data_IF_358450850722
#
_entry.id   IF_358450850722
#
_cell.length_a   1.000
_cell.length_b   1.000
_cell.length_c   1.000
_cell.angle_alpha   90.00
_cell.angle_beta   90.00
_cell.angle_gamma   90.00
#
_symmetry.space_group_name_H-M   'P 1'
#
loop_
_entity.id
_entity.type
_entity.pdbx_description
1 polymer ?
#
# COMPACT_ATOMS: atom_id res chain seq x y z
N UNK A 1 -34.29 -22.86 -29.80
CA UNK A 1 -35.11 -23.62 -28.34
C UNK A 1 -34.15 -23.27 -27.09
N UNK A 2 -34.02 -22.32 -27.00
CA UNK A 2 -34.51 -22.01 -25.76
C UNK A 2 -34.23 -23.06 -24.66
N UNK A 3 -33.52 -22.52 -23.33
CA UNK A 3 -35.07 -22.04 -21.95
C UNK A 3 -33.54 -22.02 -21.14
N UNK A 4 -33.53 -20.97 -20.85
CA UNK A 4 -33.79 -19.86 -19.47
C UNK A 4 -34.14 -20.42 -18.47
N UNK A 5 -32.90 -20.15 -17.65
CA UNK A 5 -33.37 -20.60 -16.07
C UNK A 5 -33.31 -19.13 -15.30
N UNK A 6 -34.10 -18.68 -14.92
CA UNK A 6 -34.48 -17.66 -13.48
C UNK A 6 -33.70 -18.23 -12.77
N UNK A 7 -33.37 -17.05 -11.28
CA UNK A 7 -33.60 -17.75 -10.43
C UNK A 7 -33.85 -16.07 -9.44
N UNK A 8 -34.94 -16.31 -8.90
CA UNK A 8 -35.12 -15.00 -8.35
C UNK A 8 -34.83 -15.11 -6.71
N UNK A 9 -34.36 -14.32 -6.23
CA UNK A 9 -33.88 -14.23 -4.65
C UNK A 9 -34.03 -12.59 -4.28
N UNK A 10 -34.75 -12.08 -3.04
CA UNK A 10 -35.43 -11.69 -2.71
C UNK A 10 -34.22 -11.01 -1.79
N UNK A 11 -34.19 -9.76 -1.23
CA UNK A 11 -33.20 -9.14 -0.10
C UNK A 11 -34.01 -8.26 0.58
N UNK A 12 -34.76 -8.57 1.53
CA UNK A 12 -35.18 -7.33 2.78
C UNK A 12 -34.61 -5.95 2.92
N UNK A 13 -35.06 -5.04 2.49
CA UNK A 13 -34.53 -3.67 2.87
C UNK A 13 -34.19 -3.32 4.43
N UNK A 14 -33.68 -3.51 5.03
CA UNK A 14 -33.82 -2.96 6.49
C UNK A 14 -33.42 -1.27 6.69
N UNK A 15 -34.50 -0.91 6.26
CA UNK A 15 -34.44 0.80 6.84
C UNK A 15 -34.10 1.08 8.67
N UNK A 16 -33.30 1.77 8.63
CA UNK A 16 -32.94 2.71 9.55
C UNK A 16 -33.53 3.84 10.27
N UNK A 17 -34.82 4.23 10.45
CA UNK A 17 -34.91 5.57 10.56
C UNK A 17 -34.86 6.05 11.93
N UNK A 18 -33.87 6.73 12.48
CA UNK A 18 -33.92 7.62 13.65
C UNK A 18 -34.42 8.56 13.43
N UNK A 19 -35.72 9.38 14.07
CA UNK A 19 -36.14 10.54 14.43
C UNK A 19 -35.58 10.76 15.80
N UNK A 20 -35.82 12.51 14.80
CA UNK A 20 -34.79 13.44 15.79
C UNK A 20 -36.50 14.46 16.33
N UNK A 21 -36.11 14.51 17.51
CA UNK A 21 -37.29 15.11 18.08
C UNK A 21 -36.85 16.62 18.10
N UNK A 22 -37.08 17.46 17.98
CA UNK A 22 -37.10 18.97 18.23
C UNK A 22 -37.89 19.39 19.43
N UNK A 23 -36.78 20.16 19.90
CA UNK A 23 -37.09 20.58 21.29
C UNK A 23 -36.57 22.32 20.83
N UNK A 24 -37.97 23.07 20.88
CA UNK A 24 -38.04 25.16 20.48
C UNK A 24 -37.97 25.02 21.95
N UNK A 25 -36.47 26.02 22.03
CA UNK A 25 -36.15 26.71 23.25
C UNK A 25 -35.87 28.31 22.26
N UNK A 26 -37.01 29.47 22.75
CA UNK A 26 -36.96 30.63 22.81
C UNK A 26 -36.14 31.20 23.45
N UNK A 27 -35.27 31.85 23.32
CA UNK A 27 -33.99 32.87 24.10
C UNK A 27 -33.94 33.72 23.26
N UNK A 28 -34.15 34.96 23.63
CA UNK A 28 -34.06 36.40 23.61
C UNK A 28 -32.87 36.99 22.89
N UNK A 29 -32.52 38.07 21.91
CA UNK A 29 -31.01 38.81 21.17
C UNK A 29 -31.25 39.39 22.25
N UNK A 30 -29.90 39.63 22.86
CA UNK A 30 -29.26 40.94 23.46
C UNK A 30 -27.98 40.96 22.48
N UNK A 31 -27.91 41.89 21.76
CA UNK A 31 -27.02 42.27 20.74
C UNK A 31 -25.23 42.73 21.66
N UNK A 32 -24.84 42.38 22.14
CA UNK A 32 -23.07 43.18 22.50
C UNK A 32 -21.97 43.57 21.25
N UNK A 33 -21.46 44.37 21.38
CA UNK A 33 -20.37 44.46 19.68
C UNK A 33 -19.36 43.72 20.39
N UNK A 34 -18.72 43.60 19.12
CA UNK A 34 -17.84 42.15 18.39
C UNK A 34 -16.64 43.08 19.22
N UNK A 35 -15.97 42.12 19.88
CA UNK A 35 -14.34 42.36 19.19
C UNK A 35 -13.42 41.01 18.59
N UNK A 36 -13.27 41.52 17.28
CA UNK A 36 -12.76 40.61 16.77
C UNK A 36 -11.31 39.98 17.09
N UNK A 37 -10.83 39.36 18.42
CA UNK A 37 -9.62 38.98 18.16
C UNK A 37 -9.00 38.57 16.91
N UNK A 38 -7.89 38.49 16.45
CA UNK A 38 -7.61 38.05 15.11
C UNK A 38 -7.31 36.52 15.96
N UNK A 39 -8.11 35.31 15.37
CA UNK A 39 -7.87 33.88 15.61
C UNK A 39 -6.38 33.73 14.88
N UNK A 40 -5.72 33.49 15.81
CA UNK A 40 -4.04 33.47 15.34
C UNK A 40 -4.56 32.07 14.68
N UNK A 41 -4.31 31.44 13.34
CA UNK A 41 -4.53 30.03 12.63
C UNK A 41 -3.15 29.72 13.19
N UNK A 42 -3.17 28.30 13.80
CA UNK A 42 -2.20 27.76 14.35
C UNK A 42 -1.94 26.82 12.79
N UNK A 43 -0.98 27.44 11.90
CA UNK A 43 -0.47 26.90 10.93
C UNK A 43 -0.50 25.31 10.89
N UNK A 44 -1.49 24.40 10.05
CA UNK A 44 -1.47 23.49 9.61
C UNK A 44 0.10 23.77 9.34
N UNK A 45 0.68 22.96 8.94
CA UNK A 45 2.03 22.27 8.32
C UNK A 45 1.57 22.04 7.02
N UNK A 46 1.79 22.77 6.11
CA UNK A 46 1.53 22.41 4.23
C UNK A 46 2.65 21.54 3.85
N UNK A 47 2.08 20.04 3.76
CA UNK A 47 2.69 18.74 3.04
C UNK A 47 3.97 19.93 1.78
N UNK A 48 5.22 19.17 1.93
CA UNK A 48 5.95 19.59 0.75
C UNK A 48 6.51 20.65 0.98
N UNK A 49 7.85 20.59 2.17
CA UNK A 49 9.26 21.66 2.29
C UNK A 49 10.29 20.56 2.43
N UNK A 50 11.04 20.62 1.64
CA UNK A 50 11.84 19.21 2.09
C UNK A 50 13.15 19.65 3.28
N UNK A 51 12.89 18.44 3.86
CA UNK A 51 13.74 17.91 5.11
C UNK A 51 15.06 18.58 4.66
N UNK A 52 15.70 19.78 4.94
CA UNK A 52 17.22 19.30 4.90
C UNK A 52 17.67 18.27 5.23
N UNK A 53 18.78 18.03 5.61
CA UNK A 53 19.70 16.79 5.91
C UNK A 53 20.24 16.90 7.11
N UNK A 54 19.28 17.35 8.19
CA UNK A 54 19.89 17.01 9.87
C UNK A 54 19.14 15.94 10.02
N UNK A 55 19.56 15.01 10.41
CA UNK A 55 18.73 13.71 11.30
C UNK A 55 17.81 13.56 11.55
N UNK A 56 17.33 12.32 10.80
CA UNK A 56 16.00 11.16 10.96
C UNK A 56 16.24 11.40 13.01
N UNK A 57 15.57 12.20 13.77
CA UNK A 57 15.26 11.73 15.14
C UNK A 57 14.91 10.34 15.46
N UNK A 58 15.62 9.40 15.69
CA UNK A 58 15.27 8.29 15.84
C UNK A 58 14.39 7.74 16.89
N UNK A 59 13.98 9.05 17.62
CA UNK A 59 13.07 9.15 18.92
C UNK A 59 11.48 8.96 18.30
N UNK A 60 11.44 10.12 17.57
CA UNK A 60 10.03 10.47 16.74
C UNK A 60 9.58 9.35 15.55
N UNK A 61 10.69 8.89 15.28
CA UNK A 61 10.20 7.65 14.13
C UNK A 61 9.57 6.73 14.62
N UNK A 62 10.97 6.20 15.82
CA UNK A 62 10.59 4.65 16.75
C UNK A 62 8.75 4.92 17.37
N UNK A 63 8.70 6.01 17.86
CA UNK A 63 7.05 6.51 17.92
C UNK A 63 6.09 6.25 16.67
N UNK A 64 6.52 6.72 15.84
CA UNK A 64 5.87 6.77 14.52
C UNK A 64 5.60 5.20 14.41
N UNK A 65 6.62 4.08 14.45
CA UNK A 65 6.65 3.34 14.42
C UNK A 65 5.71 2.29 14.99
N UNK A 66 5.76 2.48 16.08
CA UNK A 66 4.89 1.78 17.29
C UNK A 66 3.77 2.24 17.24
N UNK A 67 3.19 3.87 16.81
CA UNK A 67 1.80 4.44 16.63
C UNK A 67 1.48 3.15 15.41
N UNK A 68 1.88 3.21 14.83
CA UNK A 68 1.56 2.77 12.80
C UNK A 68 0.82 1.34 13.14
N UNK A 69 2.44 0.55 13.63
CA UNK A 69 2.38 -0.99 13.82
C UNK A 69 2.00 -1.58 14.93
N UNK A 70 0.91 -0.43 16.19
CA UNK A 70 0.33 -0.83 17.19
C UNK A 70 1.08 -1.52 18.16
N UNK A 71 2.53 -1.27 18.20
CA UNK A 71 3.60 -1.79 19.37
C UNK A 71 3.58 -1.14 20.67
N UNK A 72 3.04 -1.72 21.52
CA UNK A 72 3.00 -1.29 22.92
C UNK A 72 4.10 -1.53 23.25
N UNK A 73 4.62 -1.08 24.24
CA UNK A 73 6.17 -0.99 25.33
C UNK A 73 6.18 -2.09 26.09
N UNK A 74 4.93 -2.54 26.77
CA UNK A 74 4.63 -3.64 27.63
C UNK A 74 5.27 -4.98 26.74
N UNK A 75 5.05 -4.99 25.50
CA UNK A 75 5.16 -5.76 24.74
C UNK A 75 6.13 -6.19 23.83
N UNK A 76 6.98 -4.97 23.54
CA UNK A 76 7.87 -4.55 22.18
C UNK A 76 8.75 -4.09 23.02
N UNK A 77 10.16 -4.33 23.17
CA UNK A 77 11.38 -3.20 23.36
C UNK A 77 12.00 -3.28 21.85
N UNK A 78 13.10 -1.78 21.38
CA UNK A 78 13.62 -1.96 20.88
C UNK A 78 14.93 -3.20 20.51
N UNK A 79 15.35 -3.79 20.09
CA UNK A 79 16.34 -4.51 20.36
C UNK A 79 17.81 -3.94 19.53
N UNK A 80 17.24 -3.32 18.31
CA UNK A 80 18.60 -2.67 17.60
C UNK A 80 18.00 -1.21 16.50
N UNK A 81 18.58 -0.33 16.82
CA UNK A 81 18.31 0.61 15.60
C UNK A 81 19.34 1.13 15.02
N UNK A 82 19.22 1.17 13.53
CA UNK A 82 20.54 1.58 12.67
C UNK A 82 20.04 2.68 11.64
N UNK A 83 21.37 3.77 10.81
CA UNK A 83 21.09 4.43 10.43
C UNK A 83 21.52 3.55 8.90
N UNK A 84 20.32 4.01 7.82
CA UNK A 84 20.92 3.27 6.57
C UNK A 84 21.76 4.50 5.90
N UNK A 85 22.73 4.09 5.64
CA UNK A 85 23.32 4.91 4.93
C UNK A 85 23.05 4.35 3.37
N UNK A 86 23.43 5.24 2.33
CA UNK A 86 23.56 5.28 0.72
C UNK A 86 24.12 6.05 0.28
N UNK A 87 25.14 5.35 -0.66
CA UNK A 87 26.30 6.55 -1.44
C UNK A 87 26.96 6.75 -0.49
N UNK A 88 28.22 7.94 -0.56
CA UNK A 88 28.91 8.10 0.47
C UNK A 88 28.39 9.20 1.00
N UNK A 89 28.08 8.94 2.09
CA UNK A 89 27.35 9.65 3.80
C UNK A 89 26.02 10.15 3.78
N UNK A 90 25.27 9.83 2.36
CA UNK A 90 23.49 10.01 2.79
C UNK A 90 22.75 8.96 3.45
N UNK A 91 21.90 9.35 4.26
CA UNK A 91 21.14 8.79 5.50
C UNK A 91 19.83 8.58 4.62
N UNK A 92 19.99 7.50 3.95
CA UNK A 92 18.75 7.12 3.32
C UNK A 92 17.34 6.72 4.02
N UNK A 93 17.72 6.91 5.18
CA UNK A 93 16.75 6.05 6.13
C UNK A 93 16.72 5.86 7.25
N UNK A 94 16.20 5.17 8.37
CA UNK A 94 16.40 4.35 9.38
C UNK A 94 15.87 2.77 9.55
N UNK A 95 16.73 1.85 9.82
CA UNK A 95 16.13 0.60 10.42
C UNK A 95 15.95 0.87 11.69
N UNK A 96 14.70 -0.31 12.43
CA UNK A 96 14.51 -0.61 13.63
C UNK A 96 14.24 -2.24 13.64
N UNK A 97 14.88 -2.80 14.52
CA UNK A 97 14.31 -4.28 15.15
C UNK A 97 13.80 -3.89 16.56
N UNK A 98 12.34 -4.60 16.42
CA UNK A 98 11.61 -4.64 17.68
C UNK A 98 11.65 -6.03 18.16
N UNK A 99 11.98 -6.39 19.27
CA UNK A 99 11.58 -7.86 20.21
C UNK A 99 10.45 -8.04 20.85
N UNK A 100 9.68 -9.18 20.60
CA UNK A 100 8.79 -9.03 21.68
C UNK A 100 9.29 -9.62 23.08
N UNK A 101 8.63 -9.35 24.18
CA UNK A 101 9.00 -9.65 25.67
C UNK A 101 7.49 -10.22 26.40
N UNK A 102 6.78 -10.38 25.76
CA UNK A 102 5.61 -10.32 26.44
C UNK A 102 5.35 -12.22 26.48
N UNK A 103 4.37 -12.61 27.04
CA UNK A 103 4.22 -14.40 26.71
C UNK A 103 3.66 -14.66 25.27
N UNK A 104 2.89 -13.29 24.73
CA UNK A 104 2.46 -13.75 23.53
C UNK A 104 2.95 -12.95 22.18
N UNK A 105 4.10 -12.29 22.34
CA UNK A 105 5.24 -11.86 21.28
C UNK A 105 6.40 -12.43 22.01
N UNK A 106 6.88 -13.47 22.81
CA UNK A 106 8.41 -13.88 23.27
C UNK A 106 8.33 -14.53 22.03
N UNK A 107 9.80 -14.00 21.25
CA UNK A 107 9.99 -15.75 20.21
C UNK A 107 9.63 -14.31 18.44
N UNK A 108 9.30 -13.47 18.59
CA UNK A 108 9.08 -12.80 17.81
C UNK A 108 9.35 -11.50 17.14
N UNK A 109 10.13 -11.25 16.32
CA UNK A 109 10.82 -10.16 15.64
C UNK A 109 9.74 -9.53 14.26
N UNK A 110 10.02 -8.07 14.37
CA UNK A 110 9.64 -6.94 13.83
C UNK A 110 10.56 -6.31 13.17
N UNK A 111 11.32 -6.64 11.93
CA UNK A 111 12.35 -5.59 11.60
C UNK A 111 11.62 -4.22 10.56
N UNK A 112 11.79 -3.23 10.72
CA UNK A 112 11.10 -2.62 9.79
C UNK A 112 12.56 -1.09 9.00
N UNK A 113 12.15 -0.87 7.91
CA UNK A 113 13.01 0.42 7.11
C UNK A 113 11.98 1.81 6.83
N UNK A 114 11.99 2.70 7.35
CA UNK A 114 11.54 4.05 6.83
C UNK A 114 13.02 5.13 6.32
N UNK A 115 12.27 5.27 4.88
CA UNK A 115 12.97 6.40 3.92
C UNK A 115 13.38 7.62 4.93
N UNK A 116 13.35 8.50 3.74
CA UNK A 116 13.81 10.32 4.50
C UNK A 116 12.89 11.04 4.46
N UNK A 117 12.08 10.46 4.05
CA UNK A 117 10.44 10.76 4.07
C UNK A 117 9.49 10.10 4.91
N UNK A 118 10.20 9.17 6.18
CA UNK A 118 9.46 8.83 7.10
C UNK A 118 8.89 7.85 6.36
N UNK A 119 8.22 7.47 5.61
CA UNK A 119 7.48 6.17 5.07
C UNK A 119 8.13 4.92 5.31
N UNK A 120 7.07 4.01 5.76
CA UNK A 120 7.69 2.55 6.24
C UNK A 120 7.84 1.94 4.58
N UNK A 121 8.91 1.48 4.40
CA UNK A 121 9.13 0.80 3.00
C UNK A 121 9.78 -0.57 3.08
N UNK A 122 10.05 -1.26 3.94
CA UNK A 122 9.97 -2.41 4.32
C UNK A 122 9.46 -3.15 6.43
N UNK A 123 8.48 -3.69 5.93
CA UNK A 123 8.11 -4.53 7.21
C UNK A 123 8.36 -6.03 7.01
N UNK A 124 8.93 -6.33 8.30
CA UNK A 124 9.50 -8.04 8.35
C UNK A 124 8.58 -8.35 9.93
N UNK A 125 7.69 -9.41 9.63
CA UNK A 125 7.58 -10.14 10.98
C UNK A 125 8.26 -11.43 11.14
N UNK A 126 8.93 -11.86 11.63
CA UNK A 126 9.52 -12.92 11.98
C UNK A 126 8.82 -13.66 13.29
N UNK A 127 7.84 -14.54 12.82
CA UNK A 127 7.03 -15.29 14.10
C UNK A 127 7.79 -16.56 14.12
N UNK A 128 8.39 -16.80 15.54
CA UNK A 128 8.97 -18.19 15.65
C UNK A 128 7.72 -19.07 16.50
N UNK A 129 6.14 -19.29 16.39
CA UNK A 129 5.07 -19.50 16.69
C UNK A 129 4.18 -19.85 15.47
N UNK A 130 3.84 -21.52 15.12
CA UNK A 130 3.28 -21.55 14.22
C UNK A 130 1.78 -21.84 14.66
N UNK A 131 1.41 -20.40 14.53
CA UNK A 131 -0.07 -20.52 14.54
C UNK A 131 -1.22 -21.18 13.51
N UNK A 132 -1.57 -22.38 13.40
CA UNK A 132 -2.38 -23.23 12.57
C UNK A 132 -3.41 -22.48 12.61
N UNK A 133 -3.69 -21.51 11.57
CA UNK A 133 -4.82 -21.32 11.06
C UNK A 133 -5.45 -21.29 9.41
N UNK A 134 -6.24 -21.19 8.85
CA UNK A 134 -6.50 -20.64 7.66
C UNK A 134 -7.94 -19.58 7.11
N UNK A 135 -6.90 -18.55 7.14
CA UNK A 135 -7.60 -17.24 6.61
C UNK A 135 -7.85 -17.25 5.15
N UNK A 136 -9.48 -16.61 4.77
CA UNK A 136 -10.16 -16.61 3.92
C UNK A 136 -9.37 -16.34 2.83
N UNK A 137 -8.87 -15.88 1.40
CA UNK A 137 -8.05 -15.17 0.45
C UNK A 137 -9.26 -13.37 0.45
N UNK A 138 -10.40 -13.91 0.69
CA UNK A 138 -10.75 -12.27 0.84
C UNK A 138 -10.55 -11.49 2.48
N UNK A 139 -10.28 -12.13 2.78
CA UNK A 139 -9.82 -11.41 4.38
C UNK A 139 -8.62 -11.39 4.51
N UNK A 140 -7.70 -12.15 3.93
CA UNK A 140 -6.36 -11.60 3.38
C UNK A 140 -6.01 -10.35 2.78
N UNK A 141 -6.60 -10.14 1.68
CA UNK A 141 -6.89 -9.40 0.33
C UNK A 141 -7.53 -8.07 1.45
N UNK A 142 -8.66 -8.08 2.36
CA UNK A 142 -8.97 -6.86 3.07
C UNK A 142 -7.65 -6.69 4.14
N UNK A 143 -7.32 -7.53 4.59
CA UNK A 143 -6.31 -6.81 5.51
C UNK A 143 -5.19 -6.31 4.41
N UNK A 144 -4.55 -7.27 3.51
CA UNK A 144 -3.54 -6.06 2.97
C UNK A 144 -3.76 -5.21 2.06
N UNK A 145 -5.23 -4.39 2.02
CA UNK A 145 -5.86 -3.32 1.61
C UNK A 145 -5.39 -2.84 2.63
N UNK A 146 -6.15 -2.95 3.80
CA UNK A 146 -5.96 -1.94 5.19
C UNK A 146 -4.75 -1.60 5.49
N UNK A 147 -3.30 -2.95 5.48
CA UNK A 147 -2.05 -2.10 5.07
C UNK A 147 -1.56 -1.12 4.32
N UNK A 148 -2.15 -1.13 2.85
CA UNK A 148 -2.08 -0.40 2.20
C UNK A 148 -2.48 1.12 2.32
N UNK A 149 -3.65 0.86 2.74
CA UNK A 149 -4.64 2.63 3.41
C UNK A 149 -4.14 3.13 4.55
N UNK A 150 -3.39 2.01 5.70
CA UNK A 150 -2.52 2.79 6.61
C UNK A 150 -1.26 3.35 6.16
N UNK A 151 -0.29 2.77 5.86
CA UNK A 151 1.01 3.28 5.72
C UNK A 151 1.13 4.00 3.72
N UNK A 152 0.09 3.92 3.30
CA UNK A 152 0.26 4.89 2.19
C UNK A 152 -1.03 5.27 2.12
N UNK A 153 -1.59 6.01 2.66
CA UNK A 153 -2.92 6.89 2.29
C UNK A 153 -3.24 7.99 1.32
N UNK A 154 -1.95 8.62 0.96
CA UNK A 154 -2.05 9.49 -0.23
C UNK A 154 -1.95 8.99 -1.58
N UNK A 155 -1.51 7.38 -1.69
CA UNK A 155 -1.58 6.65 -2.55
C UNK A 155 -2.29 5.27 -2.42
N UNK A 156 -3.38 5.16 -1.55
CA UNK A 156 -4.04 3.67 -1.76
C UNK A 156 -5.14 4.27 -2.79
N UNK A 157 -5.52 5.26 -3.23
CA UNK A 157 -6.23 5.71 -4.34
C UNK A 157 -5.69 5.45 -5.88
N UNK A 158 -4.04 5.43 -6.01
CA UNK A 158 -3.53 5.04 -7.03
C UNK A 158 -3.17 3.94 -7.19
N UNK A 159 -2.95 2.88 -6.37
CA UNK A 159 -2.47 1.67 -6.24
C UNK A 159 -3.79 0.67 -6.67
N UNK A 160 -3.23 0.03 -7.70
CA UNK A 160 -4.30 -1.24 -8.46
C UNK A 160 -3.10 -2.62 -7.95
N UNK A 161 -4.31 -3.49 -7.65
CA UNK A 161 -4.24 -5.12 -7.69
C UNK A 161 -3.35 -5.66 -8.63
N UNK A 162 -2.62 -5.76 -9.02
CA UNK A 162 -1.97 -6.42 -10.46
C UNK A 162 -1.69 -7.84 -10.38
N UNK A 163 -1.35 -8.55 -9.56
CA UNK A 163 -1.04 -9.64 -9.37
C UNK A 163 -1.63 -10.32 -7.78
N UNK A 164 -1.84 -11.84 -7.35
CA UNK A 164 -2.05 -12.14 -6.60
C UNK A 164 -2.02 -13.61 -6.19
N UNK A 165 -1.11 -14.44 -5.16
CA UNK A 165 -0.90 -15.54 -5.48
C UNK A 165 -1.28 -16.00 -3.90
N UNK A 166 -1.06 -17.25 -3.30
CA UNK A 166 -0.92 -18.35 -2.28
C UNK A 166 -0.12 -19.36 -2.93
N UNK A 167 0.88 -20.03 -1.65
CA UNK A 167 1.90 -20.64 -1.29
C UNK A 167 2.58 -20.80 -0.55
N UNK A 168 3.09 -21.60 0.13
CA UNK A 168 3.82 -22.17 1.30
C UNK A 168 3.27 -21.56 2.39
N UNK A 169 1.61 -21.52 2.90
CA UNK A 169 0.54 -20.80 3.87
C UNK A 169 0.79 -19.26 4.06
N UNK A 170 1.09 -18.79 2.81
CA UNK A 170 1.32 -17.07 2.80
C UNK A 170 -0.22 -17.02 1.46
N UNK A 171 -0.85 -15.39 1.84
CA UNK A 171 -1.33 -14.47 0.63
C UNK A 171 -0.36 -13.95 0.18
N UNK A 172 0.46 -13.53 -1.40
CA UNK A 172 1.16 -12.31 -1.33
C UNK A 172 -0.15 -11.23 -2.82
N UNK A 173 0.18 -10.37 -2.53
CA UNK A 173 -0.61 -9.23 -2.80
C UNK A 173 0.39 -8.44 -3.38
N UNK A 174 0.26 -8.12 -5.09
CA UNK A 174 1.31 -7.26 -5.42
C UNK A 174 -0.31 -5.90 -6.09
N UNK A 175 0.74 -4.67 -5.37
CA UNK A 175 -0.20 -3.40 -6.04
C UNK A 175 0.54 -2.64 -7.01
N UNK A 176 0.66 -2.03 -7.75
CA UNK A 176 1.56 -1.33 -8.90
C UNK A 176 0.52 0.22 -8.57
N UNK A 177 1.53 1.31 -9.08
CA UNK A 177 0.98 2.86 -8.58
C UNK A 177 0.33 2.77 -10.69
N UNK A 178 -0.60 3.15 -10.82
CA UNK A 178 -1.60 3.82 -11.89
C UNK A 178 -1.55 4.80 -11.71
N UNK A 179 -0.69 6.18 -12.63
CA UNK A 179 -1.02 7.65 -12.49
C UNK A 179 -1.48 7.21 -13.99
N UNK A 180 -2.81 8.26 -14.62
CA UNK A 180 -3.46 8.80 -16.01
C UNK A 180 -3.36 7.56 -16.44
N UNK A 181 -4.09 6.58 -15.55
CA UNK A 181 -4.75 5.40 -16.50
C UNK A 181 -3.81 4.16 -17.45
N UNK A 182 -1.94 4.55 -16.67
CA UNK A 182 -1.01 3.89 -16.75
C UNK A 182 -0.48 3.63 -15.63
N UNK A 183 -0.58 2.00 -15.45
CA UNK A 183 1.28 1.26 -14.66
C UNK A 183 1.94 1.81 -14.80
N UNK A 184 2.48 2.16 -13.50
CA UNK A 184 4.10 2.84 -12.84
C UNK A 184 4.39 1.59 -13.22
N UNK A 185 5.39 1.01 -13.65
CA UNK A 185 6.15 -0.58 -13.72
C UNK A 185 6.95 -0.45 -12.28
N UNK A 186 7.79 0.53 -11.84
CA UNK A 186 8.88 0.47 -11.09
C UNK A 186 8.30 0.27 -9.65
N UNK A 187 6.85 1.73 -9.50
CA UNK A 187 5.98 1.90 -8.35
C UNK A 187 5.40 0.51 -7.97
N UNK A 188 5.82 -0.17 -6.77
CA UNK A 188 4.75 -1.25 -6.72
C UNK A 188 5.29 -1.38 -4.92
N UNK A 189 3.95 -2.37 -4.84
CA UNK A 189 3.38 -2.60 -3.38
C UNK A 189 3.42 -4.35 -3.00
N UNK A 190 4.43 -4.72 -2.75
CA UNK A 190 3.97 -6.46 -1.43
C UNK A 190 3.73 -6.44 -0.27
N UNK A 191 2.76 -6.99 -0.35
CA UNK A 191 2.51 -7.38 0.89
C UNK A 191 1.79 -9.08 1.07
N UNK A 192 2.36 -9.26 1.81
CA UNK A 192 2.05 -10.93 2.68
C UNK A 192 1.68 -10.91 3.75
N UNK A 193 0.28 -11.98 3.66
CA UNK A 193 -0.11 -12.38 4.52
C UNK A 193 -0.72 -13.54 4.94
N UNK A 194 0.38 -14.08 6.18
CA UNK A 194 0.49 -15.77 6.61
C UNK A 194 -1.18 -16.23 6.65
N UNK A 195 -1.46 -17.64 6.74
CA UNK A 195 -2.42 -18.71 7.16
C UNK A 195 -3.32 -18.18 8.41
N UNK A 196 -2.73 -17.24 9.60
CA UNK A 196 -3.34 -16.65 10.54
C UNK A 196 -4.25 -15.39 10.17
N UNK A 197 -3.42 -14.77 8.85
CA UNK A 197 -4.29 -13.57 8.74
C UNK A 197 -3.45 -12.02 9.00
N UNK A 198 -2.55 -12.68 9.37
CA UNK A 198 -1.65 -11.73 10.22
C UNK A 198 -0.51 -10.97 8.85
N UNK A 199 -0.21 -9.83 8.74
CA UNK A 199 0.54 -9.23 7.89
C UNK A 199 2.33 -9.40 8.33
N UNK A 200 3.08 -10.16 7.24
CA UNK A 200 4.14 -11.52 7.94
C UNK A 200 5.23 -10.15 7.15
N UNK A 201 4.94 -9.61 5.81
CA UNK A 201 5.63 -8.48 4.85
C UNK A 201 5.17 -7.67 4.65
N UNK A 202 5.43 -6.74 4.03
CA UNK A 202 5.34 -5.33 3.46
C UNK A 202 6.63 -4.57 2.54
N UNK A 203 6.29 -4.50 1.79
CA UNK A 203 7.61 -4.03 0.97
C UNK A 203 7.14 -2.82 -0.30
N UNK A 204 7.72 -2.06 -0.04
CA UNK A 204 7.72 -0.57 -0.71
C UNK A 204 8.22 -0.97 -1.87
N UNK A 205 8.39 -0.77 -3.16
CA UNK A 205 9.78 -0.68 -4.25
C UNK A 205 9.56 0.44 -5.20
N UNK A 206 10.52 0.79 -5.32
CA UNK A 206 11.31 2.23 -5.96
C UNK A 206 9.75 3.49 -6.20
N UNK A 207 9.27 3.39 -5.26
CA UNK A 207 8.68 4.84 -5.50
C UNK A 207 8.91 6.70 -5.74
N UNK A 208 8.64 6.69 -7.20
CA UNK A 208 8.83 7.87 -7.71
C UNK A 208 8.19 9.09 -7.21
N UNK A 209 8.82 10.20 -7.15
CA UNK A 209 8.38 11.47 -6.02
C UNK A 209 8.49 12.13 -6.94
N UNK A 210 8.50 12.48 -8.37
CA UNK A 210 8.62 13.29 -9.21
C UNK A 210 7.19 13.27 -10.10
N UNK A 211 6.77 14.65 -10.63
CA UNK A 211 5.63 14.26 -11.21
C UNK A 211 5.86 13.54 -12.62
N UNK A 212 4.23 13.05 -13.14
CA UNK A 212 4.62 12.27 -14.69
C UNK A 212 3.95 12.82 -15.19
N UNK A 213 4.61 12.73 -16.70
CA UNK A 213 3.85 14.00 -17.63
C UNK A 213 2.53 13.43 -17.68
N UNK A 214 1.99 14.56 -17.95
CA UNK A 214 -0.33 14.15 -18.64
C UNK A 214 0.35 13.23 -19.99
N UNK A 215 -1.01 12.88 -20.31
CA UNK A 215 -1.11 11.85 -21.42
C UNK A 215 -1.70 12.97 -23.05
N UNK A 216 -1.84 14.28 -22.92
CA UNK A 216 -2.00 14.72 -23.48
C UNK A 216 -1.73 14.72 -25.30
N UNK A 217 -0.37 14.56 -25.18
CA UNK A 217 0.73 14.13 -26.32
C UNK A 217 0.40 12.47 -26.10
N UNK A 218 -0.18 11.80 -25.64
CA UNK A 218 -0.02 10.15 -25.70
C UNK A 218 -1.04 9.83 -27.23
N UNK A 219 -0.31 8.89 -28.54
CA UNK A 219 -0.96 8.55 -29.57
C UNK A 219 -2.09 7.80 -28.78
N UNK A 220 -3.06 7.06 -29.52
CA UNK A 220 -3.96 5.98 -29.55
C UNK A 220 -3.30 4.70 -29.03
N UNK A 221 -3.79 3.76 -28.45
CA UNK A 221 -3.85 2.77 -28.35
C UNK A 221 -3.80 1.73 -29.48
N UNK A 222 -4.57 2.01 -30.63
CA UNK A 222 -4.09 1.25 -31.82
C UNK A 222 -3.42 1.59 -32.78
N UNK A 223 -3.16 3.48 -33.26
CA UNK A 223 -2.06 3.97 -33.68
C UNK A 223 -0.63 3.13 -32.95
N UNK A 224 0.01 3.09 -31.45
CA UNK A 224 0.66 2.45 -31.18
C UNK A 224 0.47 1.13 -31.53
N UNK A 225 -0.70 0.27 -31.83
CA UNK A 225 -0.67 -0.92 -31.94
C UNK A 225 0.02 -1.20 -33.58
N UNK A 226 -0.34 -0.01 -34.36
CA UNK A 226 -0.41 -0.25 -35.86
C UNK A 226 1.31 0.24 -36.45
N UNK A 227 2.02 1.40 -35.73
CA UNK A 227 2.90 1.63 -35.49
C UNK A 227 4.09 0.11 -35.19
N UNK A 228 3.58 -0.28 -33.77
CA UNK A 228 4.32 -1.56 -33.40
C UNK A 228 4.57 -2.76 -34.59
N UNK A 229 3.22 -2.81 -35.16
CA UNK A 229 3.31 -3.97 -35.79
C UNK A 229 3.90 -3.36 -37.08
N UNK A 230 3.78 -2.59 -37.51
CA UNK A 230 4.50 -1.70 -38.65
C UNK A 230 5.89 -1.85 -38.75
N UNK A 231 6.54 -1.92 -37.67
CA UNK A 231 7.98 -1.82 -37.14
C UNK A 231 8.56 -3.16 -37.14
N UNK A 232 7.46 -4.38 -36.81
CA UNK A 232 8.40 -5.78 -36.68
C UNK A 232 8.65 -6.59 -37.85
N UNK A 233 9.89 -6.36 -37.73
CA UNK A 233 10.77 -7.91 -38.94
C UNK A 233 10.62 -8.65 -38.59
N UNK A 234 9.83 -9.54 -38.48
CA UNK A 234 9.17 -10.56 -38.36
C UNK A 234 9.84 -11.82 -39.44
N UNK A 235 10.40 -13.04 -39.11
CA UNK A 235 11.33 -13.87 -39.84
C UNK A 235 10.89 -15.25 -39.69
N UNK A 236 10.74 -16.04 -40.78
CA UNK A 236 10.76 -17.31 -40.89
C UNK A 236 11.93 -18.17 -40.02
N UNK A 237 11.78 -18.69 -38.77
CA UNK A 237 12.42 -19.52 -38.24
C UNK A 237 11.61 -20.44 -37.84
N UNK A 238 13.05 -21.65 -38.01
CA UNK A 238 12.69 -23.32 -36.71
C UNK A 238 13.10 -22.89 -35.43
N UNK A 239 12.40 -23.78 -34.68
CA UNK A 239 13.06 -23.73 -33.16
C UNK A 239 12.31 -25.11 -32.32
N UNK A 240 13.04 -25.66 -31.71
CA UNK A 240 12.43 -27.34 -31.33
C UNK A 240 12.00 -26.42 -29.90
N UNK A 241 10.42 -27.52 -29.91
CA UNK A 241 9.74 -27.49 -29.08
C UNK A 241 10.55 -28.06 -27.37
N UNK A 242 9.57 -28.02 -26.19
CA UNK A 242 10.24 -28.90 -25.12
C UNK A 242 9.96 -30.42 -25.53
N UNK A 243 8.98 -30.39 -26.90
CA UNK A 243 9.18 -32.14 -27.33
C UNK A 243 10.07 -32.57 -28.28
N UNK A 244 10.96 -31.63 -28.26
CA UNK A 244 11.79 -31.90 -29.33
C UNK A 244 11.73 -32.09 -30.66
N UNK A 245 10.18 -31.45 -31.11
CA UNK A 245 10.04 -31.53 -32.58
C UNK A 245 10.43 -30.29 -33.43
N UNK A 246 11.18 -30.03 -34.37
CA UNK A 246 11.18 -28.97 -35.15
C UNK A 246 9.59 -27.96 -35.39
N UNK A 247 9.61 -26.87 -35.41
CA UNK A 247 8.33 -26.12 -35.62
C UNK A 247 8.74 -24.56 -36.09
N UNK A 248 8.06 -24.52 -37.14
CA UNK A 248 8.01 -23.05 -38.03
C UNK A 248 7.91 -22.17 -37.55
N UNK A 249 8.20 -20.79 -37.47
CA UNK A 249 7.40 -20.26 -36.77
C UNK A 249 8.03 -18.36 -37.32
N UNK A 250 7.06 -17.29 -37.48
CA UNK A 250 7.78 -16.13 -37.68
C UNK A 250 7.87 -15.08 -36.05
N UNK A 251 9.22 -14.87 -36.23
CA UNK A 251 9.91 -14.75 -34.47
C UNK A 251 10.30 -12.89 -35.25
N UNK A 252 9.99 -12.08 -34.13
CA UNK A 252 10.91 -10.78 -33.92
C UNK A 252 11.96 -11.13 -34.32
N UNK A 253 12.71 -10.11 -35.26
CA UNK A 253 14.38 -9.82 -35.70
C UNK A 253 15.21 -9.55 -34.57
#
# INVERSE_FOLDING_TARGET
MLDSCIWKGTYPLLKYIRTWTAAALTGSLLLAPTVITPAVFADTPVSGSGVTAGQIDAAALEQQARAQLQLSVDHWKVADSKRAFGGIDQVRGRHFEFEGISDTTKGTTISTYFDSQRRLTDYRRNNHQTTLGTVAHADAMQQAKSWVQRFLPDYAGQLVLTRDGYGFGTHSFYFQREVNGATVQTDSVQVLVNHAGEVEQFTLTNWETREFPGTEKAISPEQAKQIYSDSLDLRLRYYFGTDGLPKLTYSPY
#
